data_IF_095528058393
#
_entry.id   IF_095528058393
#
_cell.length_a   1.000
_cell.length_b   1.000
_cell.length_c   1.000
_cell.angle_alpha   90.00
_cell.angle_beta   90.00
_cell.angle_gamma   90.00
#
_symmetry.space_group_name_H-M   'P 1'
#
loop_
_entity.id
_entity.type
_entity.pdbx_description
1 polymer ?
#
# COMPACT_ATOMS: atom_id res chain seq x y z
N UNK A 1 7.73 15.86 22.78
CA UNK A 1 8.16 14.59 21.68
C UNK A 1 7.26 13.57 21.29
N UNK A 2 7.04 13.70 20.22
CA UNK A 2 6.36 12.97 19.73
C UNK A 2 6.55 11.93 19.42
N UNK A 3 5.68 11.03 19.91
CA UNK A 3 4.96 9.18 19.46
C UNK A 3 3.71 9.30 18.58
N UNK A 4 3.83 9.60 17.70
CA UNK A 4 3.30 9.61 16.52
C UNK A 4 3.24 7.92 16.43
N UNK A 5 3.09 6.92 16.84
CA UNK A 5 3.02 5.73 16.30
C UNK A 5 3.03 5.72 14.66
N UNK A 6 3.86 6.11 14.15
CA UNK A 6 3.79 6.28 13.00
C UNK A 6 3.48 4.80 11.93
N UNK A 7 2.84 4.47 11.76
CA UNK A 7 1.86 3.68 10.81
C UNK A 7 3.38 3.57 9.37
N UNK A 8 3.84 2.40 9.67
CA UNK A 8 5.39 2.24 8.88
C UNK A 8 4.89 2.96 7.06
N UNK A 9 5.90 3.30 6.77
CA UNK A 9 5.36 4.35 5.64
C UNK A 9 4.70 3.59 3.91
N UNK A 10 4.30 2.68 4.52
CA UNK A 10 3.17 1.63 3.26
C UNK A 10 1.67 3.50 2.86
N UNK A 11 1.36 3.51 3.94
CA UNK A 11 0.73 4.65 3.59
C UNK A 11 0.90 5.67 2.69
N UNK A 12 2.08 6.31 2.92
CA UNK A 12 2.88 7.44 2.16
C UNK A 12 3.36 6.57 0.79
N UNK A 13 3.63 5.04 0.37
CA UNK A 13 4.16 4.50 -0.25
C UNK A 13 2.94 4.57 -1.83
N UNK A 14 1.87 3.71 -0.94
CA UNK A 14 0.09 3.80 -1.96
C UNK A 14 0.18 4.98 -2.17
N UNK A 15 -0.54 6.13 -1.10
CA UNK A 15 -0.75 7.61 -1.82
C UNK A 15 0.19 7.84 -2.69
N UNK A 16 1.20 7.70 -2.76
CA UNK A 16 2.44 8.38 -3.94
C UNK A 16 2.11 7.16 -5.15
N UNK A 17 2.32 5.98 -5.05
CA UNK A 17 1.93 5.21 -5.87
C UNK A 17 0.21 5.37 -6.47
N UNK A 18 -0.65 5.75 -6.21
CA UNK A 18 -1.90 6.45 -6.53
C UNK A 18 -1.45 7.97 -7.75
N UNK A 19 -0.89 8.53 -7.36
CA UNK A 19 -0.10 9.64 -8.29
C UNK A 19 0.42 8.74 -9.39
N UNK A 20 1.50 8.28 -9.25
CA UNK A 20 2.06 7.55 -10.49
C UNK A 20 1.49 6.95 -11.39
N UNK A 21 0.31 6.26 -10.89
CA UNK A 21 -1.01 5.76 -11.83
C UNK A 21 -1.54 6.73 -12.68
N UNK A 22 -1.11 8.01 -12.50
CA UNK A 22 -2.18 8.91 -12.97
C UNK A 22 -1.26 9.13 -14.65
N UNK A 23 0.30 8.62 -14.04
CA UNK A 23 1.05 9.19 -15.13
C UNK A 23 1.75 7.53 -16.09
N UNK A 24 1.39 6.78 -14.97
CA UNK A 24 1.67 5.25 -15.70
C UNK A 24 0.76 4.42 -15.38
N UNK A 25 -0.59 4.10 -15.83
CA UNK A 25 -1.53 3.36 -15.48
C UNK A 25 -1.16 1.62 -15.26
N UNK A 26 0.11 1.18 -16.29
CA UNK A 26 0.24 0.05 -16.53
C UNK A 26 0.80 -0.50 -15.45
N UNK A 27 1.41 0.28 -14.43
CA UNK A 27 2.14 0.20 -13.16
C UNK A 27 1.37 -0.77 -12.23
N UNK A 28 2.18 -1.68 -11.75
CA UNK A 28 1.93 -2.57 -10.66
C UNK A 28 2.98 -2.22 -9.37
N UNK A 29 2.82 -2.57 -8.26
CA UNK A 29 3.20 -2.40 -6.88
C UNK A 29 2.74 -3.80 -6.41
N UNK A 30 4.25 -4.20 -6.17
CA UNK A 30 4.16 -5.41 -5.19
C UNK A 30 4.98 -5.02 -3.73
N UNK A 31 4.03 -5.09 -3.12
CA UNK A 31 3.89 -5.54 -1.55
C UNK A 31 4.74 -6.62 -0.96
N UNK A 32 6.31 -7.03 -0.62
CA UNK A 32 6.49 -8.37 -0.49
C UNK A 32 6.78 -7.95 1.14
N UNK A 33 5.96 -8.89 2.45
CA UNK A 33 6.03 -8.09 3.36
C UNK A 33 5.57 -9.69 4.56
N UNK A 34 6.11 -10.11 5.83
CA UNK A 34 5.24 -11.08 6.34
C UNK A 34 4.79 -9.79 7.82
N UNK A 35 3.54 -9.59 7.39
CA UNK A 35 3.37 -8.58 8.68
C UNK A 35 1.56 -8.55 8.46
N UNK A 36 0.91 -9.42 9.09
CA UNK A 36 -0.22 -9.62 8.93
C UNK A 36 -1.07 -8.35 9.68
N UNK A 37 -0.18 -7.79 11.14
CA UNK A 37 -0.88 -6.43 11.89
C UNK A 37 -1.37 -5.35 10.92
N UNK A 38 -0.87 -4.89 9.68
CA UNK A 38 -1.44 -3.88 9.02
C UNK A 38 -2.33 -4.23 7.52
N UNK A 39 -2.23 -5.71 7.66
CA UNK A 39 -3.04 -5.91 6.13
C UNK A 39 -4.71 -5.37 6.39
N UNK A 40 -5.11 -5.14 7.03
CA UNK A 40 -6.27 -4.86 7.23
C UNK A 40 -6.33 -3.42 7.11
N UNK A 41 -5.42 -2.18 7.13
CA UNK A 41 -5.37 -0.97 6.95
C UNK A 41 -4.84 -0.37 5.47
N UNK A 42 -4.43 -2.08 5.19
CA UNK A 42 -3.60 -1.25 3.93
C UNK A 42 -4.39 -1.70 3.09
N UNK A 43 -5.17 -2.94 3.43
CA UNK A 43 -6.32 -3.39 2.02
C UNK A 43 -7.36 -2.42 2.06
N UNK A 44 -7.86 -1.91 3.36
CA UNK A 44 -8.88 -0.49 3.42
C UNK A 44 -8.31 0.74 2.28
N UNK A 45 -7.06 1.05 2.44
CA UNK A 45 -6.46 2.13 1.65
C UNK A 45 -6.40 2.04 0.10
N UNK A 46 -5.93 0.72 -0.28
CA UNK A 46 -6.06 -0.14 -1.58
C UNK A 46 -7.92 0.10 -1.98
N UNK A 47 -8.49 0.05 -1.52
CA UNK A 47 -9.64 -0.16 -2.08
C UNK A 47 -10.35 1.26 -1.38
N UNK A 48 -9.70 1.69 -1.59
CA UNK A 48 -10.38 3.56 -1.29
C UNK A 48 -9.70 4.34 -2.43
N UNK A 49 -8.51 4.15 -2.58
CA UNK A 49 -7.63 4.51 -3.75
C UNK A 49 -8.36 3.96 -5.35
N UNK A 50 -8.89 2.79 -4.99
CA UNK A 50 -9.06 2.01 -5.87
C UNK A 50 -8.15 1.41 -6.73
N UNK A 51 -7.22 1.00 -5.49
CA UNK A 51 -5.59 0.27 -5.99
C UNK A 51 -5.74 -1.44 -6.42
N UNK A 52 -6.80 -1.63 -6.48
CA UNK A 52 -6.91 -3.08 -6.13
C UNK A 52 -6.32 -4.37 -6.87
N UNK A 53 -6.61 -3.69 -8.11
CA UNK A 53 -6.20 -4.21 -9.77
C UNK A 53 -4.24 -4.12 -9.89
N UNK A 54 -3.66 -2.86 -9.33
CA UNK A 54 -2.39 -2.77 -9.01
C UNK A 54 -1.66 -3.07 -8.52
N UNK A 55 -1.73 -2.68 -7.21
CA UNK A 55 -1.27 -3.37 -5.72
C UNK A 55 -1.41 -4.53 -5.08
N UNK A 56 -0.59 -5.70 -5.87
CA UNK A 56 0.20 -6.58 -4.73
C UNK A 56 0.47 -7.12 -3.57
N UNK A 57 -0.15 -8.31 -2.92
CA UNK A 57 0.76 -8.52 -1.63
C UNK A 57 1.16 -10.15 -1.88
N UNK A 58 2.49 -9.91 -1.87
CA UNK A 58 2.82 -11.43 -1.98
C UNK A 58 3.40 -11.82 -0.62
N UNK A 59 2.82 -13.51 0.03
CA UNK A 59 3.13 -13.90 0.99
C UNK A 59 3.50 -15.06 0.51
N UNK A 60 4.54 -15.95 1.01
CA UNK A 60 5.05 -17.29 0.90
C UNK A 60 4.00 -17.94 1.95
N UNK A 61 3.68 -18.70 1.32
CA UNK A 61 2.72 -19.84 2.40
C UNK A 61 3.88 -20.46 3.02
#
# INVERSE_FOLDING_TARGET
>A
MGRLHKIKGYDNLIKSFALLLKEKPNSKLMIAGSGDTYKHELISLIKKLNLENSVFSWSTQ
#
